data_IF_445487674066
#
_entry.id   IF_445487674066
#
_cell.length_a   1.000
_cell.length_b   1.000
_cell.length_c   1.000
_cell.angle_alpha   90.00
_cell.angle_beta   90.00
_cell.angle_gamma   90.00
#
_symmetry.space_group_name_H-M   'P 1'
#
loop_
_entity.id
_entity.type
_entity.pdbx_description
1 polymer ?
#
# COMPACT_ATOMS: atom_id res chain seq x y z
N UNK A 1 -23.96 16.92 14.51
CA UNK A 1 -23.27 17.68 13.15
C UNK A 1 -22.29 18.24 13.41
N UNK A 2 -21.19 17.96 12.74
CA UNK A 2 -20.13 19.17 13.06
C UNK A 2 -19.74 19.57 11.26
N UNK A 3 -19.02 20.94 11.35
CA UNK A 3 -18.57 20.80 10.13
C UNK A 3 -17.47 20.96 10.12
N UNK A 4 -16.29 20.42 9.60
CA UNK A 4 -14.95 19.91 9.30
C UNK A 4 -14.20 20.79 7.86
N UNK A 5 -13.27 21.32 7.91
CA UNK A 5 -12.56 22.26 7.08
C UNK A 5 -10.99 21.33 6.98
N UNK A 6 -10.65 20.78 5.53
CA UNK A 6 -9.80 19.89 5.16
C UNK A 6 -9.00 20.17 4.21
N UNK A 7 -7.81 20.39 4.92
CA UNK A 7 -6.67 21.30 3.94
C UNK A 7 -5.66 20.41 3.47
N UNK A 8 -5.98 20.17 2.13
CA UNK A 8 -5.23 19.36 1.08
C UNK A 8 -6.15 18.38 0.86
N UNK A 9 -6.29 17.72 -1.00
CA UNK A 9 -7.15 16.69 -1.32
C UNK A 9 -6.23 15.52 -2.01
N UNK A 10 -5.15 15.31 -1.42
CA UNK A 10 -4.23 14.38 -1.47
C UNK A 10 -4.97 12.71 -0.95
N UNK A 11 -4.61 11.66 -0.55
CA UNK A 11 -5.10 10.06 -0.27
C UNK A 11 -5.59 10.69 0.66
N UNK A 12 -4.98 11.04 1.80
CA UNK A 12 -5.53 11.11 3.77
C UNK A 12 -6.42 12.34 3.46
N UNK A 13 -6.51 13.18 2.59
CA UNK A 13 -7.66 14.29 2.90
C UNK A 13 -8.61 13.58 2.24
N UNK A 14 -8.90 13.02 1.16
CA UNK A 14 -10.01 12.38 0.64
C UNK A 14 -10.46 11.24 1.48
N UNK A 15 -9.67 10.33 1.93
CA UNK A 15 -9.87 9.60 2.88
C UNK A 15 -10.82 9.82 4.21
N UNK A 16 -10.02 10.62 4.85
CA UNK A 16 -10.28 11.55 6.02
C UNK A 16 -12.08 12.11 5.84
N UNK A 17 -12.16 13.06 4.46
CA UNK A 17 -13.24 13.54 4.43
C UNK A 17 -14.42 12.77 4.36
N UNK A 18 -13.74 11.51 3.41
CA UNK A 18 -14.94 10.42 2.99
C UNK A 18 -15.55 9.88 4.38
N UNK A 19 -14.77 9.33 5.46
CA UNK A 19 -15.49 8.87 6.92
C UNK A 19 -15.82 9.37 7.64
N UNK A 20 -15.71 11.18 7.89
CA UNK A 20 -16.63 12.36 8.37
C UNK A 20 -17.94 12.04 7.91
N UNK A 21 -17.61 12.26 6.37
CA UNK A 21 -19.05 12.54 5.80
C UNK A 21 -19.86 11.34 5.93
N UNK A 22 -19.37 9.94 6.07
CA UNK A 22 -19.89 8.51 6.84
C UNK A 22 -20.26 8.75 7.70
N UNK A 23 -19.79 9.41 8.81
CA UNK A 23 -20.26 9.61 10.05
C UNK A 23 -21.30 11.03 10.64
N UNK A 24 -21.67 11.38 9.63
CA UNK A 24 -22.64 12.21 9.71
C UNK A 24 -22.26 13.84 9.93
N UNK A 25 -21.06 14.00 9.30
CA UNK A 25 -20.71 15.58 9.41
C UNK A 25 -20.34 15.73 8.30
N UNK A 26 -20.50 17.00 8.26
CA UNK A 26 -19.95 18.22 6.96
C UNK A 26 -18.70 18.74 6.70
N UNK A 27 -18.68 18.63 5.74
CA UNK A 27 -16.81 18.50 5.43
C UNK A 27 -16.70 20.22 3.73
N UNK A 28 -15.89 20.31 3.90
CA UNK A 28 -15.00 20.98 2.72
C UNK A 28 -13.83 20.99 2.87
N UNK A 29 -13.24 20.75 1.56
CA UNK A 29 -12.05 20.12 1.25
C UNK A 29 -11.60 21.60 0.74
N UNK A 30 -10.22 22.32 0.97
CA UNK A 30 -9.58 23.20 0.27
C UNK A 30 -8.39 22.57 -0.66
N UNK A 31 -8.20 23.02 -1.75
CA UNK A 31 -6.85 22.11 -2.09
C UNK A 31 -6.76 23.49 -3.60
N UNK A 32 -5.32 23.14 -3.65
CA UNK A 32 -4.69 23.77 -4.76
C UNK A 32 -4.85 23.11 -6.29
N UNK A 33 -5.36 21.42 -5.77
CA UNK A 33 -5.21 20.64 -6.62
C UNK A 33 -6.86 20.77 -7.53
N UNK A 34 -7.30 20.01 -8.53
CA UNK A 34 -7.94 19.71 -9.23
C UNK A 34 -9.13 19.07 -8.55
N UNK A 35 -10.38 18.44 -8.90
CA UNK A 35 -11.13 17.40 -8.27
C UNK A 35 -10.69 16.36 -8.78
N UNK A 36 -10.03 15.89 -9.59
CA UNK A 36 -9.79 14.28 -10.23
C UNK A 36 -8.43 14.22 -9.36
N UNK A 37 -7.56 15.18 -8.58
CA UNK A 37 -6.74 14.99 -8.18
C UNK A 37 -5.40 14.86 -8.69
N UNK A 38 -4.85 15.46 -9.71
CA UNK A 38 -3.93 15.13 -10.64
C UNK A 38 -2.82 15.66 -10.58
N UNK A 39 -2.67 16.51 -9.60
CA UNK A 39 -1.14 16.58 -8.97
C UNK A 39 -0.64 16.12 -8.04
N UNK A 40 -1.84 14.94 -7.30
CA UNK A 40 -1.48 14.15 -6.00
C UNK A 40 -0.39 13.44 -6.06
N UNK A 41 0.38 13.10 -5.13
CA UNK A 41 1.49 11.78 -5.64
C UNK A 41 0.62 10.36 -5.36
N UNK A 42 -0.56 10.85 -4.51
CA UNK A 42 -1.56 9.30 -5.46
C UNK A 42 -2.78 9.32 -6.66
N UNK A 43 -2.43 10.02 -7.22
CA UNK A 43 -2.86 9.81 -9.26
C UNK A 43 -1.81 9.41 -9.92
N UNK A 44 -0.49 9.66 -9.26
CA UNK A 44 0.71 9.64 -10.01
C UNK A 44 1.34 8.06 -9.60
N UNK A 45 1.32 7.47 -7.99
CA UNK A 45 1.86 6.04 -7.44
C UNK A 45 0.87 4.83 -8.09
N UNK A 46 2.18 3.69 -7.89
CA UNK A 46 1.66 2.32 -8.43
C UNK A 46 0.36 2.20 -7.53
N UNK A 47 -0.06 2.77 -6.21
CA UNK A 47 -0.78 2.50 -5.34
C UNK A 47 -0.86 1.16 -5.00
N UNK A 48 0.96 0.53 -4.46
CA UNK A 48 0.41 -0.78 -3.66
C UNK A 48 0.41 -0.80 -2.42
N UNK A 49 -0.03 -1.67 -1.93
CA UNK A 49 -0.27 -1.84 -0.52
C UNK A 49 0.72 -3.03 0.00
N UNK A 50 1.95 -2.42 0.02
CA UNK A 50 2.69 -3.94 0.01
C UNK A 50 3.76 -3.97 1.58
N UNK A 51 2.62 -4.01 2.92
CA UNK A 51 3.19 -4.06 4.06
C UNK A 51 4.59 -4.60 4.75
N UNK A 52 4.89 -5.83 4.17
CA UNK A 52 5.71 -6.68 4.69
C UNK A 52 7.08 -6.02 3.50
N UNK A 53 7.56 -5.57 2.25
CA UNK A 53 7.96 -5.60 1.66
C UNK A 53 8.38 -3.36 2.17
N UNK A 54 7.94 -3.17 2.53
CA UNK A 54 8.09 -1.81 2.99
C UNK A 54 8.69 -1.85 4.11
N UNK A 55 7.98 -3.15 4.85
CA UNK A 55 8.90 -2.44 6.27
C UNK A 55 10.58 -2.98 6.45
N UNK A 56 10.55 -3.95 5.03
CA UNK A 56 11.99 -3.88 5.36
C UNK A 56 13.05 -2.83 4.69
N UNK A 57 12.48 -2.03 4.30
CA UNK A 57 13.28 -0.57 4.32
C UNK A 57 13.00 -0.20 5.07
N UNK A 58 12.00 0.38 6.14
CA UNK A 58 11.67 1.03 7.47
C UNK A 58 11.91 0.60 8.35
N UNK A 59 10.95 -0.02 8.98
CA UNK A 59 10.88 -0.86 10.25
C UNK A 59 9.74 -1.33 10.38
N UNK A 60 9.60 -2.54 11.63
CA UNK A 60 8.26 -3.23 12.24
C UNK A 60 7.04 -2.74 12.41
N UNK A 61 6.86 -1.00 12.83
CA UNK A 61 5.77 -0.55 12.88
C UNK A 61 5.11 -0.05 11.83
N UNK A 62 5.84 0.12 10.63
CA UNK A 62 5.52 0.25 9.53
C UNK A 62 4.40 -1.37 8.66
N UNK A 63 5.32 -2.11 8.97
CA UNK A 63 4.04 -4.01 8.82
C UNK A 63 3.21 -3.50 9.63
N UNK A 64 3.47 -3.95 10.90
CA UNK A 64 2.00 -4.07 12.00
C UNK A 64 0.95 -2.86 11.55
N UNK A 65 1.22 -1.46 10.91
CA UNK A 65 0.21 -0.35 10.39
C UNK A 65 -0.26 -0.56 8.86
N UNK A 66 0.91 -1.23 8.18
CA UNK A 66 0.39 -2.00 6.82
C UNK A 66 -0.63 -2.59 6.84
N UNK A 67 -0.70 -3.59 7.94
CA UNK A 67 -1.60 -4.95 8.03
C UNK A 67 -2.96 -4.37 8.42
N UNK A 68 -2.51 -3.68 9.37
CA UNK A 68 -4.09 -3.07 9.98
C UNK A 68 -4.67 -2.05 9.06
N UNK A 69 -3.78 -1.53 7.96
CA UNK A 69 -4.19 -0.56 6.89
C UNK A 69 -5.37 -1.77 5.74
N UNK A 70 -4.31 -2.83 5.17
CA UNK A 70 -5.00 -3.80 4.48
C UNK A 70 -6.51 -3.99 4.63
N UNK A 71 -6.62 -4.30 5.74
CA UNK A 71 -7.81 -5.06 6.81
C UNK A 71 -9.03 -3.46 6.83
N UNK A 72 -8.87 -2.40 6.72
CA UNK A 72 -9.30 -1.38 6.71
C UNK A 72 -9.55 -0.81 5.02
N UNK A 73 -9.17 -1.36 3.98
CA UNK A 73 -9.30 -0.73 2.39
C UNK A 73 -10.43 -2.43 2.25
N UNK A 74 -9.99 -3.83 2.97
CA UNK A 74 -11.33 -4.59 2.30
C UNK A 74 -12.65 -3.98 2.55
N UNK A 75 -12.27 -3.34 4.01
CA UNK A 75 -14.14 -3.11 4.86
C UNK A 75 -14.52 -1.64 3.60
N UNK A 76 -13.53 -1.17 3.51
CA UNK A 76 -13.65 0.15 2.61
C UNK A 76 -14.29 0.17 1.48
N UNK A 77 -13.41 -0.67 0.79
CA UNK A 77 -13.56 -0.69 -0.92
C UNK A 77 -15.02 -1.76 -0.87
N UNK A 78 -15.54 -1.83 -0.05
CA UNK A 78 -16.56 -2.82 -0.25
C UNK A 78 -17.93 -2.07 0.23
N UNK A 79 -17.55 -0.80 0.45
CA UNK A 79 -18.45 0.21 0.40
C UNK A 79 -18.67 1.02 -0.87
N UNK A 80 -17.84 0.69 -1.89
CA UNK A 80 -18.17 1.10 -3.00
C UNK A 80 -19.32 0.73 -3.68
N UNK A 81 -20.02 1.44 -4.41
CA UNK A 81 -20.96 0.71 -5.32
C UNK A 81 -20.21 0.05 -6.64
N UNK A 82 -19.17 1.02 -7.24
CA UNK A 82 -17.80 0.38 -8.48
C UNK A 82 -17.09 -0.30 -7.97
N UNK A 83 -16.37 -1.23 -8.56
CA UNK A 83 -15.45 -2.24 -8.01
C UNK A 83 -14.17 -1.68 -8.54
N UNK A 84 -13.55 -1.50 -7.64
CA UNK A 84 -11.66 -0.97 -7.21
C UNK A 84 -11.12 -2.03 -7.82
N UNK A 85 -10.48 -2.22 -8.43
CA UNK A 85 -9.13 -2.94 -9.20
C UNK A 85 -8.41 -2.94 -7.39
N UNK A 86 -8.28 -4.25 -6.84
CA UNK A 86 -7.76 -4.87 -5.62
C UNK A 86 -7.08 -6.15 -5.79
N UNK A 87 -6.04 -6.52 -5.99
CA UNK A 87 -6.11 -8.04 -6.28
C UNK A 87 -4.83 -8.03 -5.42
N UNK A 88 -4.97 -8.84 -4.27
CA UNK A 88 -4.17 -9.24 -2.83
C UNK A 88 -3.46 -10.75 -3.82
N UNK A 89 -2.59 -10.56 -4.55
CA UNK A 89 -1.80 -11.43 -5.21
C UNK A 89 -0.10 -11.71 -4.77
N UNK A 90 -0.06 -10.75 -3.43
CA UNK A 90 1.44 -11.16 -3.35
C UNK A 90 2.09 -10.01 -3.72
N UNK A 91 3.81 -9.76 -3.18
CA UNK A 91 4.97 -9.59 -3.81
C UNK A 91 5.99 -10.35 -3.68
N UNK A 92 6.54 -9.75 -5.50
CA UNK A 92 7.69 -10.67 -5.69
C UNK A 92 8.75 -9.97 -5.18
N UNK A 93 10.26 -10.30 -4.69
CA UNK A 93 11.41 -9.48 -4.92
C UNK A 93 12.19 -10.13 -5.29
N UNK A 94 12.39 -9.37 -6.91
CA UNK A 94 13.49 -9.84 -7.84
C UNK A 94 14.89 -9.30 -7.82
N UNK A 95 16.12 -9.90 -8.18
CA UNK A 95 17.32 -9.09 -8.05
C UNK A 95 17.88 -9.89 -10.06
N UNK A 96 18.39 -9.34 -10.76
CA UNK A 96 19.54 -9.78 -11.40
C UNK A 96 20.50 -10.43 -11.14
N UNK A 97 21.30 -11.30 -11.90
CA UNK A 97 22.69 -11.83 -11.57
C UNK A 97 23.48 -10.62 -10.86
N UNK A 98 23.58 -9.83 -11.44
CA UNK A 98 24.67 -8.91 -11.06
C UNK A 98 24.78 -8.25 -9.94
N UNK A 99 22.87 -8.27 -9.05
CA UNK A 99 23.12 -7.41 -8.06
C UNK A 99 22.57 -8.33 -6.95
N UNK A 100 23.00 -9.93 -6.75
CA UNK A 100 22.94 -10.98 -5.94
C UNK A 100 23.48 -10.40 -4.17
N UNK A 101 24.27 -9.33 -4.32
CA UNK A 101 24.94 -8.95 -2.93
C UNK A 101 23.34 -8.00 -2.44
N UNK A 102 22.83 -7.22 -3.51
CA UNK A 102 21.86 -6.64 -3.02
C UNK A 102 20.52 -7.49 -1.97
N UNK A 103 20.23 -8.19 -3.06
CA UNK A 103 19.18 -9.06 -2.88
C UNK A 103 19.63 -10.12 -1.57
N UNK A 104 21.00 -10.04 -1.06
CA UNK A 104 21.16 -10.64 0.41
C UNK A 104 21.34 -9.97 1.59
N UNK A 105 21.72 -8.69 1.28
CA UNK A 105 21.57 -7.57 1.89
C UNK A 105 19.80 -7.39 2.51
N UNK A 106 18.79 -7.29 1.61
CA UNK A 106 17.56 -7.47 1.32
C UNK A 106 16.84 -8.81 2.33
N UNK A 107 17.78 -9.78 2.44
CA UNK A 107 16.57 -10.74 2.76
C UNK A 107 17.61 -10.85 4.28
N UNK A 108 19.04 -10.68 4.49
CA UNK A 108 18.96 -10.56 5.96
C UNK A 108 18.26 -9.04 6.71
N UNK A 109 18.00 -8.38 5.80
CA UNK A 109 16.99 -7.70 6.87
C UNK A 109 15.35 -7.73 7.15
N UNK A 110 15.48 -8.44 5.90
CA UNK A 110 13.85 -9.11 5.76
C UNK A 110 13.75 -9.98 7.25
N UNK A 111 14.80 -10.69 7.26
CA UNK A 111 14.93 -11.93 8.46
C UNK A 111 14.92 -11.43 9.91
N UNK A 112 15.29 -9.89 9.85
CA UNK A 112 15.69 -9.49 11.30
C UNK A 112 13.86 -8.50 11.70
N UNK A 113 13.16 -8.46 10.69
CA UNK A 113 12.05 -7.21 10.63
C UNK A 113 10.95 -8.30 10.72
N UNK A 114 11.05 -9.37 9.88
CA UNK A 114 9.60 -10.00 9.30
C UNK A 114 9.57 -11.38 10.20
N UNK A 115 8.57 -11.93 10.35
CA UNK A 115 8.54 -13.44 10.67
C UNK A 115 8.96 -14.30 10.20
N UNK A 116 8.72 -15.44 10.23
CA UNK A 116 9.36 -16.83 8.92
C UNK A 116 7.61 -17.20 8.47
N UNK A 117 6.61 -16.58 8.56
CA UNK A 117 5.31 -16.19 8.39
C UNK A 117 4.86 -15.72 6.94
N UNK A 118 5.49 -14.74 7.19
CA UNK A 118 5.24 -13.26 6.83
C UNK A 118 5.93 -13.33 5.11
N UNK A 119 7.14 -14.58 4.64
CA UNK A 119 7.78 -14.74 3.47
C UNK A 119 8.23 -16.12 3.33
N UNK A 120 8.12 -16.36 2.09
CA UNK A 120 9.43 -17.40 1.41
C UNK A 120 9.80 -17.13 0.66
N UNK A 121 11.56 -18.08 0.67
CA UNK A 121 12.22 -17.82 0.28
C UNK A 121 11.88 -18.51 -1.60
N UNK A 122 11.93 -18.23 -2.76
CA UNK A 122 11.41 -19.44 -3.71
C UNK A 122 13.17 -19.23 -4.60
N UNK A 123 13.38 -20.49 -5.38
CA UNK A 123 14.40 -20.65 -6.69
C UNK A 123 13.88 -20.18 -7.51
N UNK A 124 14.81 -20.11 -8.55
CA UNK A 124 14.66 -19.74 -9.90
C UNK A 124 13.68 -20.43 -10.48
N UNK A 125 13.75 -22.08 -10.28
CA UNK A 125 12.35 -22.56 -11.10
C UNK A 125 11.17 -22.31 -10.80
N UNK A 126 11.01 -22.37 -9.49
CA UNK A 126 9.57 -22.07 -8.77
C UNK A 126 8.98 -20.23 -9.00
N UNK A 127 10.24 -19.09 -9.10
CA UNK A 127 10.45 -17.83 -9.51
C UNK A 127 9.78 -18.03 -11.27
N UNK A 128 9.63 -18.83 -12.26
CA UNK A 128 9.48 -18.83 -13.59
C UNK A 128 7.80 -20.00 -13.74
N UNK A 129 7.91 -20.48 -12.57
CA UNK A 129 6.58 -21.32 -12.60
C UNK A 129 5.71 -19.93 -11.99
N UNK A 130 6.39 -18.97 -11.44
CA UNK A 130 4.85 -17.79 -10.77
C UNK A 130 4.79 -17.26 -11.59
N UNK A 131 6.42 -16.61 -12.37
CA UNK A 131 6.26 -15.19 -13.56
C UNK A 131 7.15 -15.69 -14.84
N UNK A 132 6.74 -16.25 -15.74
CA UNK A 132 7.43 -16.75 -17.28
C UNK A 132 8.20 -16.46 -17.60
N UNK A 133 8.12 -14.79 -17.50
CA UNK A 133 8.36 -13.52 -18.25
C UNK A 133 9.63 -12.81 -17.68
N UNK A 134 9.83 -13.25 -15.95
CA UNK A 134 11.25 -12.81 -15.38
C UNK A 134 12.36 -14.38 -15.74
#
# INVERSE_FOLDING_TARGET
MKHYLIIGSGLIGRLTSWRLIQAGHAVTILSSDDKAGTDSAGFIAASMIAPFTEAVTADRSIRDLGIQSQALWDKWLAEFDEPVFYPKTGTLVVAHEGDKAELSRYQRRAAHILDTTDYQQIDAQQLQNLSPEL
#
